data_IF_112549767843
#
_entry.id   IF_112549767843
#
_cell.length_a   1.000
_cell.length_b   1.000
_cell.length_c   1.000
_cell.angle_alpha   90.00
_cell.angle_beta   90.00
_cell.angle_gamma   90.00
#
_symmetry.space_group_name_H-M   'P 1'
#
loop_
_entity.id
_entity.type
_entity.pdbx_description
1 polymer ?
#
# COMPACT_ATOMS: atom_id res chain seq x y z
N UNK A 1 13.24 14.54 4.63
CA UNK A 1 11.44 14.36 4.89
C UNK A 1 11.65 13.19 4.69
N UNK A 2 10.68 12.48 5.53
CA UNK A 2 10.40 11.17 4.65
C UNK A 2 9.36 10.94 3.30
N UNK A 3 9.20 10.56 2.72
CA UNK A 3 8.21 10.80 1.23
C UNK A 3 7.28 9.39 1.76
N UNK A 4 6.07 10.07 1.57
CA UNK A 4 4.81 9.06 2.03
C UNK A 4 3.57 9.56 1.38
N UNK A 5 3.15 8.43 1.10
CA UNK A 5 1.67 7.74 0.17
C UNK A 5 0.76 8.27 1.18
N UNK A 6 -0.31 9.31 1.40
CA UNK A 6 -0.81 10.01 1.92
C UNK A 6 -2.64 8.88 1.87
N UNK A 7 -3.21 8.49 2.34
CA UNK A 7 -4.56 7.38 1.82
C UNK A 7 -5.41 8.57 2.99
N UNK A 8 -6.34 9.23 2.19
CA UNK A 8 -7.02 10.11 2.34
C UNK A 8 -8.54 9.52 1.39
N UNK A 9 -9.93 10.37 2.15
CA UNK A 9 -10.57 10.18 1.78
C UNK A 9 -11.18 11.67 0.61
N UNK A 10 -11.24 11.66 -0.54
CA UNK A 10 -12.06 12.67 -1.18
C UNK A 10 -13.46 12.34 -1.97
N UNK A 11 -14.52 13.04 -1.51
CA UNK A 11 -15.51 12.50 -2.23
C UNK A 11 -15.80 13.48 -3.37
N UNK A 12 -15.02 14.55 -3.54
CA UNK A 12 -15.29 15.43 -4.60
C UNK A 12 -14.74 14.68 -5.97
N UNK A 13 -14.06 13.51 -5.50
CA UNK A 13 -12.83 12.50 -6.52
C UNK A 13 -13.61 10.89 -6.52
N UNK A 14 -14.81 10.84 -5.91
CA UNK A 14 -15.34 9.42 -5.68
C UNK A 14 -14.34 8.52 -4.65
N UNK A 15 -13.22 8.84 -4.17
CA UNK A 15 -12.55 8.31 -3.09
C UNK A 15 -13.54 8.42 -1.42
N UNK A 16 -13.56 7.34 -1.04
CA UNK A 16 -13.91 7.05 0.61
C UNK A 16 -13.23 5.89 0.93
N UNK A 17 -12.49 6.65 2.20
CA UNK A 17 -12.17 5.52 2.99
C UNK A 17 -13.41 5.13 4.04
N UNK A 18 -13.33 3.67 4.55
CA UNK A 18 -14.22 3.17 5.56
C UNK A 18 -14.40 3.87 6.74
N UNK A 19 -13.59 4.15 7.39
CA UNK A 19 -13.30 4.22 8.73
C UNK A 19 -12.26 5.47 8.86
N UNK A 20 -12.60 6.03 9.77
CA UNK A 20 -11.47 7.17 10.41
C UNK A 20 -9.89 6.77 10.21
N UNK A 21 -10.08 5.08 10.94
CA UNK A 21 -8.61 4.93 10.42
C UNK A 21 -7.71 4.16 9.37
N UNK A 22 -8.64 4.36 8.11
CA UNK A 22 -8.21 4.74 6.86
C UNK A 22 -7.54 5.97 6.84
N UNK A 23 -7.38 6.74 7.17
CA UNK A 23 -7.08 8.04 7.12
C UNK A 23 -5.78 8.06 7.65
N UNK A 24 -4.76 7.94 6.84
CA UNK A 24 -2.95 7.44 7.27
C UNK A 24 -2.33 8.32 6.30
N UNK A 25 -0.79 8.34 7.34
CA UNK A 25 0.26 8.72 6.33
C UNK A 25 1.38 7.37 6.23
N UNK A 26 1.63 6.72 4.83
CA UNK A 26 2.17 5.65 5.25
C UNK A 26 4.00 5.71 4.16
N UNK A 27 4.84 5.62 4.98
CA UNK A 27 6.09 5.83 4.05
C UNK A 27 6.19 4.67 2.86
N UNK A 28 6.80 5.34 2.21
CA UNK A 28 7.51 5.18 0.49
C UNK A 28 8.76 3.93 1.23
N UNK A 29 9.01 2.57 0.91
CA UNK A 29 9.71 2.13 0.95
C UNK A 29 11.27 2.23 0.48
N UNK A 30 12.01 2.20 1.03
CA UNK A 30 13.54 2.73 0.39
C UNK A 30 13.55 2.05 -0.88
N UNK A 31 13.16 0.75 -0.57
CA UNK A 31 13.38 -0.12 -2.44
C UNK A 31 12.52 0.49 -3.38
N UNK A 32 11.30 1.05 -2.97
CA UNK A 32 10.76 1.48 -4.01
C UNK A 32 11.23 2.76 -4.74
N UNK A 33 11.81 3.68 -4.10
CA UNK A 33 12.69 4.81 -4.11
C UNK A 33 14.22 4.78 -4.82
N UNK A 34 14.85 3.33 -4.84
CA UNK A 34 16.17 2.79 -5.42
C UNK A 34 15.26 2.25 -6.88
N UNK A 35 14.06 2.17 -6.79
CA UNK A 35 13.73 1.35 -8.04
C UNK A 35 13.19 2.16 -9.23
N UNK A 36 13.26 3.77 -8.89
CA UNK A 36 12.63 4.81 -9.21
C UNK A 36 11.39 5.34 -9.45
N UNK A 37 10.24 5.10 -8.52
CA UNK A 37 9.07 5.33 -8.26
C UNK A 37 8.99 6.97 -7.98
N UNK A 38 10.31 7.71 -7.64
CA UNK A 38 9.76 8.70 -7.55
C UNK A 38 9.85 9.38 -8.66
N UNK A 39 10.86 9.10 -9.72
CA UNK A 39 11.10 10.03 -10.87
C UNK A 39 9.86 9.37 -11.64
N UNK A 40 9.19 8.20 -11.62
CA UNK A 40 7.76 8.08 -11.83
C UNK A 40 6.51 9.09 -11.75
N UNK A 41 6.57 8.89 -10.45
CA UNK A 41 5.46 10.03 -9.67
C UNK A 41 5.74 11.24 -10.56
N UNK A 42 7.39 12.02 -10.60
CA UNK A 42 7.45 13.59 -10.94
C UNK A 42 7.18 13.39 -12.68
N UNK A 43 7.29 12.29 -13.21
CA UNK A 43 6.98 12.40 -14.54
C UNK A 43 5.95 11.75 -15.02
N UNK A 44 5.10 11.41 -13.75
CA UNK A 44 3.06 11.42 -13.79
C UNK A 44 2.79 12.80 -13.77
N UNK A 45 2.96 13.43 -12.64
CA UNK A 45 2.56 15.53 -12.07
C UNK A 45 2.84 15.77 -13.72
N UNK A 46 3.99 15.48 -14.82
CA UNK A 46 4.22 16.39 -15.71
C UNK A 46 3.35 15.79 -17.11
N UNK A 47 2.71 14.84 -16.91
CA UNK A 47 1.82 14.56 -18.25
C UNK A 47 0.87 14.88 -17.99
N UNK A 48 -0.36 14.71 -19.10
CA UNK A 48 -1.68 15.12 -19.34
C UNK A 48 -3.08 14.23 -18.60
N UNK A 49 -2.34 13.47 -17.79
CA UNK A 49 -2.80 12.42 -17.33
C UNK A 49 -3.92 12.82 -16.34
N UNK A 50 -4.33 13.99 -15.90
CA UNK A 50 -4.37 14.96 -15.08
C UNK A 50 -4.27 14.45 -13.51
N UNK A 51 -2.73 14.14 -13.27
CA UNK A 51 -2.01 13.56 -11.82
C UNK A 51 -2.44 12.81 -11.44
N UNK A 52 -3.18 11.84 -12.12
CA UNK A 52 -3.31 10.13 -11.68
C UNK A 52 -2.24 9.30 -12.07
N UNK A 53 -1.68 8.69 -10.95
CA UNK A 53 -0.72 7.78 -11.31
C UNK A 53 -0.76 6.65 -12.39
N UNK A 54 -1.67 6.17 -11.78
CA UNK A 54 -2.37 5.15 -12.78
C UNK A 54 -3.16 5.72 -13.54
N UNK A 55 -3.01 6.42 -14.97
CA UNK A 55 -4.18 6.35 -15.78
C UNK A 55 -4.64 5.58 -16.49
N UNK A 56 -4.25 5.00 -16.62
CA UNK A 56 -4.44 3.90 -17.92
C UNK A 56 -5.39 2.54 -16.73
N UNK A 57 -6.02 2.47 -15.81
CA UNK A 57 -6.83 1.53 -15.13
C UNK A 57 -8.16 2.66 -15.22
N UNK A 58 -9.48 1.74 -15.72
CA UNK A 58 -10.64 2.34 -15.62
C UNK A 58 -11.14 2.64 -14.17
N UNK A 59 -11.47 3.89 -14.04
CA UNK A 59 -12.72 3.87 -12.99
C UNK A 59 -13.60 3.29 -13.05
N UNK A 60 -14.52 2.36 -12.18
CA UNK A 60 -15.85 1.96 -12.34
C UNK A 60 -16.50 2.81 -11.48
N UNK A 61 -17.69 3.17 -12.13
CA UNK A 61 -18.73 3.89 -11.95
C UNK A 61 -19.27 4.40 -10.44
N UNK A 62 -19.10 3.13 -9.41
CA UNK A 62 -19.99 2.84 -8.39
C UNK A 62 -18.64 2.81 -7.67
N UNK A 63 -17.21 3.12 -7.71
CA UNK A 63 -16.35 2.75 -6.82
C UNK A 63 -14.92 2.80 -7.14
N UNK A 64 -14.42 3.18 -7.86
CA UNK A 64 -12.58 3.33 -8.32
C UNK A 64 -12.24 2.01 -8.86
N UNK A 65 -10.72 2.74 -9.46
CA UNK A 65 -10.16 0.94 -10.30
C UNK A 65 -9.52 -0.04 -9.19
N UNK A 66 -10.40 -0.42 -8.17
CA UNK A 66 -10.19 -1.44 -7.32
C UNK A 66 -10.70 -2.92 -7.69
N UNK A 67 -11.74 -2.75 -8.12
CA UNK A 67 -12.53 -4.19 -8.87
C UNK A 67 -12.09 -4.59 -10.15
N UNK A 68 -11.61 -3.57 -11.25
CA UNK A 68 -11.22 -4.19 -12.16
C UNK A 68 -9.56 -4.58 -12.23
N UNK A 69 -8.85 -3.77 -11.30
CA UNK A 69 -7.29 -4.15 -11.38
C UNK A 69 -7.73 -5.57 -10.75
N UNK A 70 -8.61 -6.35 -9.76
CA UNK A 70 -8.39 -7.24 -8.95
C UNK A 70 -8.87 -8.21 -10.32
N UNK A 71 -9.72 -7.80 -11.40
CA UNK A 71 -10.07 -8.82 -11.95
C UNK A 71 -9.17 -8.96 -13.10
N UNK A 72 -7.75 -8.14 -13.55
CA UNK A 72 -7.04 -7.56 -13.99
C UNK A 72 -5.78 -8.33 -13.61
N UNK A 73 -5.59 -8.76 -12.62
CA UNK A 73 -4.64 -9.57 -11.63
C UNK A 73 -5.09 -10.85 -11.61
N UNK A 74 -6.34 -11.42 -11.08
CA UNK A 74 -7.07 -12.75 -11.66
C UNK A 74 -6.64 -13.44 -12.93
N UNK A 75 -6.76 -12.49 -13.82
CA UNK A 75 -6.39 -12.90 -15.13
C UNK A 75 -5.14 -13.17 -15.44
N UNK A 76 -4.02 -12.28 -15.28
CA UNK A 76 -2.43 -12.59 -15.79
C UNK A 76 -1.99 -13.75 -14.48
N UNK A 77 -2.49 -13.71 -13.16
CA UNK A 77 -2.12 -14.74 -12.18
C UNK A 77 -2.56 -16.53 -12.99
N UNK A 78 -3.57 -16.27 -13.75
CA UNK A 78 -4.06 -17.46 -14.33
C UNK A 78 -3.17 -17.57 -15.33
N UNK A 79 -2.72 -16.48 -16.41
CA UNK A 79 -1.84 -16.86 -17.49
C UNK A 79 -0.44 -17.11 -17.37
N UNK A 80 0.81 -16.94 -16.91
CA UNK A 80 1.47 -16.98 -15.94
C UNK A 80 1.25 -18.38 -15.04
N UNK A 81 0.30 -18.91 -14.71
CA UNK A 81 -0.15 -20.43 -13.83
C UNK A 81 0.68 -20.20 -12.26
N UNK A 82 0.33 -19.03 -12.21
CA UNK A 82 0.53 -18.82 -10.96
C UNK A 82 -0.95 -18.72 -10.04
N UNK A 83 -1.95 -19.25 -10.35
CA UNK A 83 -3.65 -18.98 -9.59
C UNK A 83 -3.35 -20.59 -9.66
N UNK A 84 -3.99 -19.96 -7.89
CA UNK A 84 -4.78 -20.93 -6.85
C UNK A 84 -5.84 -20.32 -6.06
N UNK A 85 -6.61 -21.23 -6.24
CA UNK A 85 -7.82 -20.76 -5.18
C UNK A 85 -7.51 -20.13 -3.98
N UNK A 86 -8.02 -18.76 -3.80
CA UNK A 86 -8.11 -18.06 -2.59
C UNK A 86 -6.45 -16.63 -2.60
N UNK A 87 -5.89 -16.88 -3.73
CA UNK A 87 -4.93 -16.02 -4.74
C UNK A 87 -5.92 -14.66 -4.58
N UNK A 88 -5.66 -13.97 -4.71
CA UNK A 88 -6.30 -12.23 -4.22
C UNK A 88 -5.25 -11.26 -4.60
N UNK A 89 -5.34 -10.16 -5.48
CA UNK A 89 -4.79 -9.02 -4.78
C UNK A 89 -4.61 -8.62 -3.73
N UNK A 90 -5.56 -8.64 -2.39
CA UNK A 90 -5.35 -8.49 -1.62
C UNK A 90 -4.55 -9.40 -0.80
N UNK A 91 -3.95 -10.75 -1.09
CA UNK A 91 -3.15 -11.11 -0.25
C UNK A 91 -1.79 -10.76 -0.21
N UNK A 92 -1.77 -10.30 -1.01
CA UNK A 92 0.18 -8.99 -0.69
C UNK A 92 -0.39 -8.07 0.35
N UNK A 93 -1.64 -7.42 0.75
CA UNK A 93 -1.68 -7.05 1.99
C UNK A 93 -1.41 -8.05 3.39
N UNK A 94 -1.75 -9.39 3.09
CA UNK A 94 -1.67 -10.08 4.35
C UNK A 94 -0.21 -10.54 4.27
N UNK A 95 0.07 -10.77 3.43
CA UNK A 95 1.69 -10.99 3.09
C UNK A 95 2.84 -10.06 3.48
N UNK A 96 2.46 -9.12 3.42
CA UNK A 96 3.11 -7.46 3.88
C UNK A 96 2.92 -7.48 5.93
N UNK A 97 1.61 -7.76 6.55
CA UNK A 97 0.68 -8.01 7.79
C UNK A 97 2.05 -8.78 8.10
N UNK A 98 2.13 -10.00 7.45
CA UNK A 98 2.78 -11.85 8.01
C UNK A 98 4.48 -10.77 8.31
N UNK A 99 5.35 -10.20 7.15
CA UNK A 99 6.19 -9.72 6.98
C UNK A 99 7.08 -8.72 8.39
N UNK A 100 5.79 -8.01 8.55
CA UNK A 100 6.25 -6.84 9.75
C UNK A 100 6.09 -7.77 11.11
N UNK A 101 5.55 -8.74 11.01
CA UNK A 101 5.00 -9.50 12.95
C UNK A 101 6.10 -10.16 12.31
N UNK A 102 7.33 -10.95 11.28
CA UNK A 102 8.26 -11.84 11.19
C UNK A 102 9.39 -10.72 11.57
N UNK A 103 9.49 -9.28 11.65
CA UNK A 103 10.48 -8.66 12.11
C UNK A 103 9.97 -7.96 13.31
N UNK A 104 8.85 -8.83 14.19
CA UNK A 104 8.77 -8.25 15.37
C UNK A 104 8.40 -7.05 15.57
N UNK A 105 7.72 -6.43 14.55
CA UNK A 105 7.23 -4.96 15.16
C UNK A 105 5.96 -5.38 15.83
N UNK A 106 5.93 -4.38 16.85
CA UNK A 106 4.68 -3.74 17.89
C UNK A 106 3.43 -3.92 16.83
N UNK A 107 2.31 -4.35 17.35
CA UNK A 107 0.86 -5.19 16.80
C UNK A 107 0.32 -3.17 16.65
N UNK A 108 0.56 -2.40 17.65
CA UNK A 108 0.26 -0.77 17.35
C UNK A 108 0.81 -0.55 16.65
N UNK A 109 2.69 -0.61 15.79
CA UNK A 109 3.05 -0.44 14.87
C UNK A 109 2.25 -0.99 13.42
N UNK A 110 2.02 -1.80 13.14
CA UNK A 110 1.53 -2.15 12.27
C UNK A 110 0.33 -1.95 11.92
N UNK A 111 -0.82 -2.25 12.87
CA UNK A 111 -2.51 -1.65 12.98
C UNK A 111 -2.44 -0.41 12.51
N UNK A 112 -1.48 0.93 12.69
CA UNK A 112 -1.04 2.16 12.12
C UNK A 112 -0.58 2.25 10.76
N UNK A 113 0.57 1.46 10.67
CA UNK A 113 0.73 1.25 8.90
C UNK A 113 -0.41 0.82 7.52
N UNK A 114 -1.19 -0.29 8.13
CA UNK A 114 -2.09 -0.98 7.52
C UNK A 114 -3.61 -0.26 7.61
N UNK A 115 -3.94 0.69 8.32
CA UNK A 115 -5.24 1.01 8.75
C UNK A 115 -6.21 -0.08 9.50
N UNK A 116 -5.67 -0.70 9.93
CA UNK A 116 -6.77 -1.43 10.84
C UNK A 116 -7.55 -1.12 12.43
N UNK A 117 -8.75 -0.84 12.08
CA UNK A 117 -9.61 -0.80 13.00
C UNK A 117 -9.13 -1.95 13.88
N UNK A 118 -8.49 -1.51 15.47
CA UNK A 118 -8.50 -2.54 16.37
C UNK A 118 -8.85 -1.66 18.45
N UNK A 119 -9.46 -2.08 18.51
CA UNK A 119 -10.63 -1.60 20.02
C UNK A 119 -9.19 -2.33 20.78
N UNK A 120 -7.79 -1.85 21.00
CA UNK A 120 -7.13 -1.53 22.04
C UNK A 120 -7.15 -0.60 23.32
N UNK A 121 -7.82 -0.60 24.13
CA UNK A 121 -8.18 0.63 25.08
C UNK A 121 -6.96 1.18 25.10
N UNK A 122 -5.83 0.57 25.18
CA UNK A 122 -4.35 1.51 24.77
C UNK A 122 -3.93 2.68 23.89
N UNK A 123 -4.91 2.52 22.82
CA UNK A 123 -4.02 3.24 21.85
C UNK A 123 -4.96 4.90 21.96
N UNK A 124 -5.65 4.69 23.01
CA UNK A 124 -6.32 6.63 23.46
C UNK A 124 -5.22 7.22 24.25
N UNK A 125 -4.15 6.37 24.78
CA UNK A 125 -2.82 6.95 25.82
C UNK A 125 -1.88 7.19 25.33
N UNK A 126 -1.30 7.04 23.96
CA UNK A 126 -0.14 6.95 23.17
C UNK A 126 -0.39 7.94 22.52
N UNK A 127 1.60 8.80 22.14
CA UNK A 127 1.87 9.45 21.45
C UNK A 127 1.82 8.68 20.05
N UNK A 128 1.02 9.73 19.09
CA UNK A 128 0.79 8.65 17.39
C UNK A 128 1.99 8.14 17.19
N UNK A 129 2.10 7.18 16.59
CA UNK A 129 3.43 6.36 15.96
C UNK A 129 3.77 7.68 14.79
N UNK A 130 5.02 7.57 14.68
CA UNK A 130 5.71 8.99 14.11
C UNK A 130 6.15 8.16 12.91
N UNK A 131 5.98 9.09 12.31
CA UNK A 131 6.37 8.81 11.01
C UNK A 131 7.76 7.98 10.44
N UNK A 132 8.66 8.41 11.47
CA UNK A 132 10.38 8.20 11.60
C UNK A 132 10.21 5.70 12.02
N UNK A 133 9.42 6.26 12.72
CA UNK A 133 8.98 4.59 13.37
C UNK A 133 8.45 3.85 12.24
N UNK A 134 7.62 4.11 11.17
CA UNK A 134 6.80 3.32 10.87
C UNK A 134 7.55 3.78 9.12
N UNK A 135 8.28 4.20 9.32
CA UNK A 135 9.63 4.21 7.88
C UNK A 135 10.78 2.93 8.08
N UNK A 136 10.93 3.09 9.35
CA UNK A 136 11.71 1.89 9.90
C UNK A 136 11.28 0.37 10.08
N UNK A 137 9.91 0.48 10.64
CA UNK A 137 9.11 -0.94 10.23
C UNK A 137 9.18 -1.33 8.75
N UNK A 138 9.05 0.02 7.77
CA UNK A 138 8.56 -0.65 6.42
C UNK A 138 9.67 -1.08 5.96
N UNK A 139 10.95 -0.45 5.96
CA UNK A 139 12.22 -0.36 5.15
C UNK A 139 12.80 -2.17 5.68
N UNK A 140 12.40 -2.58 6.61
CA UNK A 140 12.96 -3.98 7.50
C UNK A 140 12.36 -4.87 6.71
N UNK A 141 11.11 -4.67 5.83
CA UNK A 141 10.26 -5.62 5.32
C UNK A 141 11.35 -6.03 3.96
N UNK A 142 11.76 -7.44 3.94
CA UNK A 142 12.37 -7.66 2.70
C UNK A 142 11.96 -8.70 1.91
N UNK A 143 11.84 -8.25 0.88
CA UNK A 143 11.38 -10.19 -0.25
C UNK A 143 12.55 -10.45 -1.61
N UNK A 144 13.65 -9.69 -0.92
CA UNK A 144 14.99 -9.80 -1.98
C UNK A 144 15.59 -11.18 -2.33
N UNK A 145 15.16 -12.52 -1.36
CA UNK A 145 15.36 -13.54 -1.30
C UNK A 145 14.09 -14.13 -2.43
N UNK A 146 13.31 -13.60 -2.63
CA UNK A 146 12.57 -13.95 -3.63
C UNK A 146 12.53 -13.54 -5.05
N UNK A 147 13.25 -12.81 -5.20
CA UNK A 147 13.39 -12.22 -6.39
C UNK A 147 14.95 -12.72 -7.09
N UNK A 148 14.98 -12.67 -8.48
CA UNK A 148 16.05 -13.12 -9.03
C UNK A 148 17.33 -11.89 -9.43
N UNK A 149 18.53 -11.85 -8.99
CA UNK A 149 19.38 -11.38 -8.86
C UNK A 149 18.87 -10.32 -10.25
N UNK A 150 19.10 -8.91 -9.92
CA UNK A 150 19.09 -8.10 -11.15
C UNK A 150 20.27 -8.41 -12.05
N UNK A 151 20.15 -8.62 -13.44
CA UNK A 151 21.37 -8.14 -14.06
C UNK A 151 21.77 -6.79 -13.75
#
# INVERSE_FOLDING_TARGET
EVPIFKVRGDKAHGQSVKSEAGLRDVPIHCRLLELGFGEFVDARKSDASGGRLFSDVTLAETGGGGGEFSKWFGRQTRKIGLYRPGLVFHSFRHRFIDALRENSEPSYVIKTIVGHEGGDVTSGYGTAVSLKVRQTAIDRVSYLDALPPTK
#
